data_IF_466627180136
#
_entry.id   IF_466627180136
#
_cell.length_a   1.000
_cell.length_b   1.000
_cell.length_c   1.000
_cell.angle_alpha   90.00
_cell.angle_beta   90.00
_cell.angle_gamma   90.00
#
_symmetry.space_group_name_H-M   'P 1'
#
loop_
_entity.id
_entity.type
_entity.pdbx_description
1 polymer ?
#
# COMPACT_ATOMS: atom_id res chain seq x y z
N UNK A 1 5.43 87.95 38.90
CA UNK A 1 4.73 87.48 37.53
C UNK A 1 5.91 87.07 36.26
N UNK A 2 6.57 85.79 36.37
CA UNK A 2 6.23 84.61 35.66
C UNK A 2 6.82 85.15 34.21
N UNK A 3 7.60 84.11 33.54
CA UNK A 3 7.94 82.67 33.91
C UNK A 3 9.05 82.30 33.22
N UNK A 4 10.36 81.81 33.35
CA UNK A 4 11.40 81.17 33.83
C UNK A 4 10.35 79.47 32.93
N UNK A 5 10.58 79.18 31.39
CA UNK A 5 10.14 78.07 30.47
C UNK A 5 11.71 77.42 29.93
N UNK A 6 12.57 77.07 29.56
CA UNK A 6 13.07 76.46 29.33
C UNK A 6 12.90 74.99 29.13
N UNK A 7 13.01 74.28 28.12
CA UNK A 7 12.79 72.95 28.02
C UNK A 7 13.65 72.18 26.76
N UNK A 8 15.13 72.11 27.72
CA UNK A 8 16.41 71.18 27.03
C UNK A 8 15.89 70.24 26.86
N UNK A 9 16.14 69.88 25.20
CA UNK A 9 15.78 68.38 24.62
C UNK A 9 17.03 67.86 25.38
N UNK A 10 17.01 66.93 26.12
CA UNK A 10 17.83 65.57 26.59
C UNK A 10 18.97 64.61 25.40
N UNK A 11 19.78 65.48 25.61
CA UNK A 11 20.76 64.16 24.59
C UNK A 11 20.61 62.65 25.40
N UNK A 12 19.98 61.77 24.91
CA UNK A 12 19.75 60.55 25.48
C UNK A 12 21.32 60.19 24.98
N UNK A 13 21.94 59.77 26.20
CA UNK A 13 23.48 59.08 25.63
C UNK A 13 23.55 57.38 25.64
N UNK A 14 24.52 57.26 24.14
CA UNK A 14 25.06 56.36 23.51
C UNK A 14 25.04 54.95 24.42
N UNK A 15 24.86 54.79 25.46
CA UNK A 15 24.86 53.67 26.55
C UNK A 15 23.62 52.77 26.71
N UNK A 16 22.42 54.03 26.69
CA UNK A 16 21.04 53.45 26.63
C UNK A 16 20.64 52.41 25.52
N UNK A 17 20.54 53.04 24.05
CA UNK A 17 20.48 52.62 23.14
C UNK A 17 20.65 50.67 22.86
N UNK A 18 21.75 50.40 23.87
CA UNK A 18 22.10 49.30 23.82
C UNK A 18 21.42 47.93 24.40
N UNK A 19 20.64 48.56 25.66
CA UNK A 19 19.92 47.97 26.74
C UNK A 19 18.44 47.38 26.26
N UNK A 20 17.91 48.38 25.53
CA UNK A 20 16.34 48.43 25.03
C UNK A 20 16.41 47.75 23.92
N UNK A 21 17.51 47.31 22.96
CA UNK A 21 17.35 46.42 21.72
C UNK A 21 17.62 44.75 21.95
N UNK A 22 18.39 44.84 22.84
CA UNK A 22 18.58 43.23 23.54
C UNK A 22 17.81 42.32 23.83
N UNK A 23 16.06 42.84 24.62
CA UNK A 23 14.93 42.06 24.61
C UNK A 23 14.17 42.18 23.40
N UNK A 24 14.30 43.01 22.79
CA UNK A 24 13.47 43.84 21.33
C UNK A 24 13.66 42.17 20.26
N UNK A 25 15.22 41.79 20.08
CA UNK A 25 16.14 40.55 19.20
C UNK A 25 16.10 39.26 19.50
N UNK A 26 15.82 39.53 21.05
CA UNK A 26 15.37 38.07 21.80
C UNK A 26 13.81 38.01 21.38
N UNK A 27 12.89 38.24 21.57
CA UNK A 27 11.75 38.50 21.41
C UNK A 27 10.91 38.35 19.90
N UNK A 28 11.48 38.69 18.93
CA UNK A 28 11.55 38.32 17.51
C UNK A 28 12.40 37.15 17.37
N UNK A 29 12.93 36.68 17.80
CA UNK A 29 14.05 35.29 17.52
C UNK A 29 12.97 34.01 18.43
N UNK A 30 12.02 34.24 19.32
CA UNK A 30 11.23 33.15 20.02
C UNK A 30 10.13 33.11 19.22
N UNK A 31 9.82 34.92 18.64
CA UNK A 31 8.16 34.42 17.75
C UNK A 31 8.80 33.54 16.50
N UNK A 32 10.20 33.84 16.04
CA UNK A 32 10.32 32.94 14.12
C UNK A 32 10.66 31.20 14.68
N UNK A 33 11.28 30.70 15.94
CA UNK A 33 11.04 30.17 15.93
C UNK A 33 9.94 29.43 16.62
N UNK A 34 9.40 29.92 17.04
CA UNK A 34 7.83 29.48 17.53
C UNK A 34 7.05 29.28 16.22
N UNK A 35 7.15 30.46 15.13
CA UNK A 35 6.34 29.84 13.83
C UNK A 35 7.22 28.70 13.28
N UNK A 36 8.48 28.79 13.11
CA UNK A 36 8.96 27.52 12.44
C UNK A 36 8.77 26.28 13.43
N UNK A 37 8.28 26.12 14.11
CA UNK A 37 7.88 25.16 15.05
C UNK A 37 6.44 24.75 15.13
N UNK A 38 6.01 25.74 14.94
CA UNK A 38 4.35 25.76 14.85
C UNK A 38 4.02 25.57 13.05
N UNK A 39 5.08 26.01 12.17
CA UNK A 39 4.93 25.38 10.85
C UNK A 39 5.65 23.96 10.41
N UNK A 40 6.42 23.36 11.14
CA UNK A 40 7.16 21.94 11.18
C UNK A 40 5.80 21.07 11.78
N UNK A 41 5.47 21.66 12.45
CA UNK A 41 4.09 20.63 13.56
C UNK A 41 2.61 20.35 12.33
N UNK A 42 2.94 21.64 11.61
CA UNK A 42 1.68 22.00 10.67
C UNK A 42 1.65 21.37 9.52
N UNK A 43 3.01 21.09 8.93
CA UNK A 43 3.16 20.31 7.91
C UNK A 43 3.50 18.66 8.42
N UNK A 44 4.02 18.42 9.71
CA UNK A 44 4.31 17.11 9.68
C UNK A 44 2.95 16.35 10.26
N UNK A 45 1.69 17.06 10.04
CA UNK A 45 0.49 16.53 10.47
C UNK A 45 0.01 16.23 9.63
N UNK A 46 0.16 16.35 8.54
CA UNK A 46 0.20 15.43 7.28
C UNK A 46 1.28 14.37 6.49
N UNK A 47 1.85 14.05 7.04
CA UNK A 47 1.99 12.74 7.39
C UNK A 47 0.69 11.49 7.54
N UNK A 48 -0.03 11.66 6.69
CA UNK A 48 -1.65 11.72 6.47
C UNK A 48 -1.92 9.94 7.44
N UNK A 49 -2.83 9.98 8.10
CA UNK A 49 -3.43 8.65 8.85
C UNK A 49 -3.60 7.37 7.62
N UNK A 50 -3.49 7.60 6.29
CA UNK A 50 -2.87 7.01 5.19
C UNK A 50 -1.73 6.20 4.97
N UNK A 51 -0.48 7.05 5.00
CA UNK A 51 0.48 6.46 5.30
C UNK A 51 0.78 5.61 6.35
N UNK A 52 -0.07 6.50 7.93
CA UNK A 52 0.84 5.44 8.91
C UNK A 52 -0.54 3.59 8.72
N UNK A 53 -1.49 3.62 8.06
CA UNK A 53 -2.10 2.65 8.32
C UNK A 53 -1.83 2.09 7.01
N UNK A 54 -1.20 2.09 5.83
CA UNK A 54 -0.18 1.69 4.80
C UNK A 54 1.18 1.06 5.23
N UNK A 55 1.40 1.56 6.04
CA UNK A 55 2.52 1.40 6.88
C UNK A 55 2.64 -0.26 7.67
N UNK A 56 1.79 -0.21 8.66
CA UNK A 56 1.05 -0.83 9.28
C UNK A 56 0.19 -1.93 9.01
N UNK A 57 -0.54 -1.87 7.63
CA UNK A 57 -0.27 -2.95 7.03
C UNK A 57 0.34 -3.77 6.25
N UNK A 58 1.54 -2.96 6.03
CA UNK A 58 2.96 -3.70 5.07
C UNK A 58 3.71 -4.54 6.15
N UNK A 59 3.29 -3.87 7.44
CA UNK A 59 4.08 -4.31 8.68
C UNK A 59 3.26 -5.75 9.40
N UNK A 60 1.99 -5.55 9.04
CA UNK A 60 1.65 -7.23 9.01
C UNK A 60 1.75 -8.07 8.28
N UNK A 61 1.78 -7.50 6.78
CA UNK A 61 2.21 -8.28 6.09
C UNK A 61 3.49 -9.20 6.27
N UNK A 62 4.51 -8.58 6.88
CA UNK A 62 5.71 -8.78 6.91
C UNK A 62 5.80 -9.58 7.70
N UNK A 63 4.85 -9.94 9.06
CA UNK A 63 4.80 -10.68 10.45
C UNK A 63 4.04 -11.95 10.21
N UNK A 64 3.50 -11.84 8.78
CA UNK A 64 2.48 -13.01 8.75
C UNK A 64 1.11 -12.58 9.46
N UNK A 65 0.91 -11.43 10.17
CA UNK A 65 0.03 -11.44 11.28
C UNK A 65 -1.41 -11.48 10.88
N UNK A 66 -2.08 -12.78 10.71
CA UNK A 66 -3.23 -12.60 9.82
C UNK A 66 -4.01 -11.88 10.85
N UNK A 67 -4.18 -11.97 12.54
CA UNK A 67 -5.06 -11.04 13.00
C UNK A 67 -5.25 -9.89 13.12
N UNK A 68 -3.96 -8.97 12.68
CA UNK A 68 -3.67 -7.40 12.05
C UNK A 68 -4.55 -7.38 10.85
N UNK A 69 -3.88 -8.20 9.73
CA UNK A 69 -4.26 -8.57 8.04
C UNK A 69 -6.48 -8.37 7.96
N UNK A 70 -6.63 -8.90 9.32
CA UNK A 70 -8.06 -9.06 9.15
C UNK A 70 -8.45 -7.74 9.26
N UNK A 71 -7.99 -7.31 10.20
CA UNK A 71 -8.87 -5.83 10.39
C UNK A 71 -8.50 -4.45 9.25
N UNK A 72 -7.33 -4.90 8.19
CA UNK A 72 -6.97 -3.87 7.20
C UNK A 72 -7.63 -4.88 5.68
N UNK A 73 -7.90 -5.87 5.59
CA UNK A 73 -8.60 -6.43 4.12
C UNK A 73 -10.11 -6.64 4.39
N UNK A 74 -10.62 -5.93 3.09
CA UNK A 74 -12.06 -5.77 2.59
C UNK A 74 -12.48 -6.87 1.61
N UNK A 75 -12.44 -8.04 1.86
CA UNK A 75 -12.95 -8.96 0.77
C UNK A 75 -13.90 -9.77 2.38
N UNK A 76 -14.56 -10.39 1.27
CA UNK A 76 -15.56 -11.99 2.14
C UNK A 76 -14.14 -12.42 2.01
N UNK A 77 -12.92 -12.28 2.64
CA UNK A 77 -12.38 -13.62 2.97
C UNK A 77 -13.53 -14.73 3.65
N UNK A 78 -14.60 -15.16 2.95
CA UNK A 78 -15.32 -16.44 2.99
C UNK A 78 -13.96 -17.26 3.92
N UNK A 79 -14.44 -18.16 4.66
CA UNK A 79 -13.69 -18.33 5.83
C UNK A 79 -12.31 -19.26 5.30
N UNK A 80 -12.14 -19.30 3.95
CA UNK A 80 -11.17 -20.46 3.51
C UNK A 80 -10.43 -19.36 2.20
N UNK A 81 -10.03 -18.07 2.27
CA UNK A 81 -9.15 -17.13 1.54
C UNK A 81 -8.27 -17.17 2.03
N UNK A 82 -7.00 -18.27 1.98
CA UNK A 82 -5.45 -18.28 2.73
C UNK A 82 -4.81 -17.09 2.17
N UNK A 83 -4.31 -16.17 2.61
CA UNK A 83 -2.56 -14.96 2.14
C UNK A 83 -1.56 -16.45 2.12
N UNK A 84 -1.47 -17.32 2.34
CA UNK A 84 -0.02 -18.07 2.10
C UNK A 84 0.22 -17.80 0.89
N UNK A 85 -0.07 -18.39 0.03
CA UNK A 85 0.47 -18.21 -1.30
C UNK A 85 0.95 -16.42 -1.48
N UNK A 86 0.45 -15.74 -0.79
CA UNK A 86 0.93 -14.07 -0.59
C UNK A 86 2.47 -14.24 0.06
N UNK A 87 2.18 -14.81 1.14
CA UNK A 87 3.58 -14.95 1.58
C UNK A 87 4.88 -15.51 1.57
N UNK A 88 4.16 -16.87 0.54
CA UNK A 88 5.06 -17.74 -0.14
C UNK A 88 6.30 -16.75 -1.14
N UNK A 89 4.63 -15.96 -2.14
CA UNK A 89 5.63 -14.84 -3.31
C UNK A 89 7.03 -14.09 -2.40
N UNK A 90 5.99 -13.07 -1.24
CA UNK A 90 6.88 -12.23 -0.84
C UNK A 90 8.15 -12.60 -0.12
N UNK A 91 8.05 -13.73 0.65
CA UNK A 91 9.45 -14.57 1.25
C UNK A 91 10.24 -14.55 0.15
N UNK A 92 10.03 -15.03 -1.08
CA UNK A 92 11.11 -15.07 -2.11
C UNK A 92 11.71 -13.71 -2.80
N UNK A 93 10.23 -12.76 -2.47
CA UNK A 93 10.33 -11.35 -3.44
C UNK A 93 10.09 -10.40 -2.73
N UNK A 94 11.30 -10.36 -1.51
CA UNK A 94 11.01 -8.83 -0.48
C UNK A 94 10.90 -7.78 -0.94
N UNK A 95 11.06 -7.14 -2.71
CA UNK A 95 10.62 -6.50 -3.36
C UNK A 95 9.71 -5.85 -3.41
N UNK A 96 8.78 -6.96 -3.26
CA UNK A 96 7.19 -6.84 -2.96
C UNK A 96 6.66 -6.42 -2.25
N UNK A 97 6.63 -5.96 -1.20
CA UNK A 97 6.55 -4.96 -0.11
C UNK A 97 6.44 -3.71 -0.22
N UNK A 98 7.70 -3.26 -1.20
CA UNK A 98 7.88 -2.12 -1.18
C UNK A 98 6.91 -1.69 -2.76
N UNK A 99 6.91 -2.60 -3.29
CA UNK A 99 5.75 -2.25 -4.57
C UNK A 99 4.53 -2.49 -4.11
N UNK A 100 4.22 -2.88 -3.17
CA UNK A 100 2.69 -2.86 -2.55
C UNK A 100 2.77 -1.50 -1.96
N UNK A 101 3.43 -1.15 -0.84
CA UNK A 101 3.88 0.14 -0.45
C UNK A 101 3.93 1.72 -1.32
N UNK A 102 4.57 1.02 -2.40
CA UNK A 102 4.36 2.21 -3.35
C UNK A 102 3.03 2.32 -4.42
N UNK A 103 2.63 1.57 -4.76
CA UNK A 103 1.05 1.31 -5.00
C UNK A 103 0.04 1.80 -4.60
N UNK A 104 -0.05 2.02 -2.87
CA UNK A 104 -0.69 2.24 -2.27
C UNK A 104 -0.86 3.86 -2.10
N UNK A 105 0.63 3.83 -2.15
CA UNK A 105 0.81 5.76 -1.95
C UNK A 105 0.69 6.22 -3.09
N UNK A 106 0.05 5.70 -4.20
CA UNK A 106 0.21 6.10 -5.50
C UNK A 106 -1.60 6.40 -5.48
N UNK A 107 -2.37 5.19 -4.67
CA UNK A 107 -3.68 5.54 -4.75
C UNK A 107 -4.50 6.63 -4.45
N UNK A 108 -4.12 8.07 -4.76
CA UNK A 108 -4.81 9.42 -4.27
C UNK A 108 -6.63 9.29 -3.44
N UNK A 109 -6.86 9.39 -2.21
CA UNK A 109 -8.40 9.53 -1.87
C UNK A 109 -9.73 8.87 -3.04
N UNK A 110 -9.36 10.12 -3.84
CA UNK A 110 -10.42 10.40 -4.93
C UNK A 110 -10.33 9.40 -6.18
N UNK A 111 -8.81 8.82 -6.70
CA UNK A 111 -8.97 8.24 -7.82
C UNK A 111 -9.23 6.23 -7.56
N UNK A 112 -11.03 6.46 -7.80
CA UNK A 112 -11.09 4.87 -7.87
C UNK A 112 -10.27 4.43 -9.77
N UNK A 113 -9.64 3.65 -9.20
CA UNK A 113 -9.29 2.51 -9.74
C UNK A 113 -10.60 2.92 -11.14
N UNK A 114 -9.87 3.82 -12.26
CA UNK A 114 -10.88 3.75 -13.62
C UNK A 114 -10.21 2.32 -14.45
N UNK A 115 -11.19 1.48 -14.22
CA UNK A 115 -11.03 0.18 -15.43
C UNK A 115 -10.92 0.93 -16.55
N UNK A 116 -9.57 0.52 -17.37
CA UNK A 116 -9.56 1.06 -18.99
C UNK A 116 -8.09 2.38 -18.67
N UNK A 117 -7.87 3.14 -17.60
CA UNK A 117 -6.92 4.15 -17.59
C UNK A 117 -6.10 4.44 -17.43
N UNK A 118 -5.57 3.01 -16.08
CA UNK A 118 -4.31 2.45 -15.39
C UNK A 118 -4.35 1.19 -16.50
N UNK A 119 -2.84 1.21 -17.37
CA UNK A 119 -2.89 0.24 -18.07
C UNK A 119 -2.40 -1.43 -16.82
N UNK A 120 -1.96 -1.01 -15.69
CA UNK A 120 -1.46 -2.27 -14.49
C UNK A 120 -2.81 -1.75 -13.74
N UNK A 121 -3.81 -3.16 -13.33
CA UNK A 121 -4.09 -2.38 -11.74
C UNK A 121 -3.68 -2.96 -10.79
N UNK A 122 -3.79 -2.26 -9.72
CA UNK A 122 -2.42 -2.53 -8.60
C UNK A 122 -3.10 -3.77 -7.80
N UNK A 123 -1.97 -4.70 -7.15
CA UNK A 123 -1.91 -5.67 -6.40
C UNK A 123 -2.85 -5.47 -4.81
N UNK A 124 -2.93 -4.17 -4.38
CA UNK A 124 -4.17 -4.16 -3.77
C UNK A 124 -4.73 -2.36 -4.08
N UNK A 125 -6.32 -2.54 -3.61
CA UNK A 125 -7.45 -1.56 -3.97
C UNK A 125 -7.23 -1.10 -2.72
N UNK A 126 -6.71 0.46 -2.27
CA UNK A 126 -7.10 1.04 -0.83
C UNK A 126 -8.61 1.24 -1.13
N UNK A 127 -9.53 1.06 0.19
CA UNK A 127 -10.85 2.15 0.10
C UNK A 127 -11.17 2.59 1.34
N UNK A 128 -11.74 3.82 1.65
CA UNK A 128 -12.43 4.00 3.21
C UNK A 128 -13.40 3.74 3.43
N UNK A 129 -13.97 2.99 4.04
CA UNK A 129 -15.08 2.10 3.98
C UNK A 129 -15.42 2.71 5.81
N UNK A 130 -16.36 3.13 6.33
CA UNK A 130 -16.73 3.76 7.60
C UNK A 130 -15.89 4.34 8.27
N UNK A 131 -14.87 5.39 7.04
CA UNK A 131 -13.83 5.96 8.23
C UNK A 131 -12.61 5.28 8.35
N UNK A 132 -12.34 4.12 7.84
CA UNK A 132 -11.21 3.22 7.87
C UNK A 132 -10.71 2.81 6.61
N UNK A 133 -9.53 3.04 6.88
CA UNK A 133 -8.74 2.41 5.23
C UNK A 133 -8.85 0.62 5.13
N UNK A 134 -9.14 0.45 4.01
CA UNK A 134 -9.27 -1.07 3.87
C UNK A 134 -8.31 -1.22 2.49
N UNK A 135 -8.29 -2.71 2.39
CA UNK A 135 -7.33 -2.87 1.24
C UNK A 135 -8.30 -4.23 0.48
N UNK A 136 -8.45 -3.93 0.07
CA UNK A 136 -9.14 -5.20 -1.35
C UNK A 136 -7.43 -6.10 -2.09
N UNK A 137 -7.49 -7.48 -1.74
CA UNK A 137 -6.37 -7.78 -3.14
C UNK A 137 -7.32 -8.03 -3.89
N UNK A 138 -6.19 -7.77 -5.41
CA UNK A 138 -6.59 -8.01 -6.86
C UNK A 138 -6.74 -9.60 -7.03
N UNK A 139 -7.65 -9.88 -8.01
CA UNK A 139 -7.95 -11.23 -7.99
C UNK A 139 -7.34 -11.77 -9.64
N UNK A 140 -6.70 -12.83 -9.31
CA UNK A 140 -6.54 -13.15 -10.66
C UNK A 140 -7.49 -14.43 -11.39
N UNK A 141 -7.49 -14.45 -12.94
CA UNK A 141 -8.35 -15.56 -13.17
C UNK A 141 -7.18 -16.43 -14.24
N UNK A 142 -6.99 -17.23 -13.64
CA UNK A 142 -6.70 -18.27 -13.76
C UNK A 142 -7.03 -19.11 -15.03
N UNK A 143 -6.10 -19.70 -16.13
CA UNK A 143 -7.18 -20.61 -17.20
C UNK A 143 -5.77 -21.71 -17.62
N UNK A 144 -5.79 -23.03 -17.16
CA UNK A 144 -5.48 -23.93 -18.16
C UNK A 144 -5.61 -24.30 -19.77
N UNK A 145 -4.36 -24.21 -20.40
CA UNK A 145 -5.06 -24.82 -21.80
C UNK A 145 -3.81 -26.00 -22.26
N UNK A 146 -4.97 -26.94 -22.67
CA UNK A 146 -4.02 -28.56 -22.96
C UNK A 146 -4.81 -29.27 -23.84
N UNK A 147 -4.28 -30.01 -24.47
CA UNK A 147 -5.43 -31.25 -25.36
C UNK A 147 -5.48 -32.09 -24.69
N UNK A 148 -5.10 -32.32 -23.62
CA UNK A 148 -5.76 -33.67 -22.45
C UNK A 148 -7.49 -33.20 -22.68
N UNK A 149 -8.06 -34.12 -22.59
CA UNK A 149 -9.41 -34.33 -22.26
C UNK A 149 -9.62 -35.59 -20.83
N UNK A 150 -10.50 -34.53 -19.88
CA UNK A 150 -10.55 -35.77 -18.81
C UNK A 150 -9.61 -35.63 -17.68
N UNK A 151 -8.63 -34.83 -17.84
CA UNK A 151 -7.14 -34.49 -16.95
C UNK A 151 -7.55 -33.82 -15.61
N UNK A 152 -7.40 -34.11 -14.75
CA UNK A 152 -8.09 -33.61 -13.44
C UNK A 152 -6.65 -32.30 -13.03
N UNK A 153 -7.60 -31.46 -13.10
CA UNK A 153 -6.59 -29.98 -12.44
C UNK A 153 -6.29 -29.79 -10.88
N UNK A 154 -5.45 -29.71 -10.37
CA UNK A 154 -5.28 -28.90 -8.95
C UNK A 154 -4.48 -27.63 -9.02
N UNK A 155 -4.89 -27.01 -8.35
CA UNK A 155 -3.92 -25.49 -7.39
C UNK A 155 -3.55 -26.05 -5.63
N UNK A 156 -2.19 -25.88 -5.67
CA UNK A 156 -1.83 -26.27 -4.55
C UNK A 156 -2.46 -27.29 -3.55
N UNK A 157 -2.54 -28.89 -4.54
CA UNK A 157 -3.24 -29.81 -4.13
C UNK A 157 -4.74 -29.71 -4.06
N UNK A 158 -5.36 -28.85 -4.22
CA UNK A 158 -6.95 -28.39 -3.90
C UNK A 158 -7.42 -28.89 -5.30
N UNK A 159 -8.55 -29.90 -5.40
CA UNK A 159 -9.12 -30.31 -6.99
C UNK A 159 -9.46 -28.88 -7.03
N UNK A 160 -9.80 -28.22 -8.28
CA UNK A 160 -10.43 -26.99 -8.88
C UNK A 160 -11.20 -27.26 -10.37
N UNK A 161 -11.10 -28.78 -10.78
CA UNK A 161 -12.19 -29.28 -11.72
C UNK A 161 -11.40 -29.97 -12.67
N UNK A 162 -11.57 -30.41 -14.25
CA UNK A 162 -11.41 -31.37 -15.14
C UNK A 162 -11.04 -30.71 -16.39
N UNK A 163 -10.02 -30.79 -17.29
CA UNK A 163 -10.30 -30.70 -18.33
C UNK A 163 -11.39 -31.20 -19.66
N UNK A 164 -12.20 -30.30 -19.98
CA UNK A 164 -13.41 -30.71 -21.07
C UNK A 164 -13.57 -29.84 -22.35
N UNK A 165 -12.45 -28.69 -22.33
CA UNK A 165 -12.18 -28.08 -23.59
C UNK A 165 -10.72 -27.91 -23.88
N UNK A 166 -10.47 -26.91 -24.57
CA UNK A 166 -9.00 -26.92 -24.47
C UNK A 166 -8.42 -25.78 -23.78
N UNK A 167 -9.28 -24.69 -23.63
CA UNK A 167 -9.12 -23.80 -22.41
C UNK A 167 -10.37 -23.52 -21.19
N UNK A 168 -9.59 -23.84 -20.31
CA UNK A 168 -10.95 -24.07 -19.05
C UNK A 168 -10.34 -23.18 -18.18
N UNK A 169 -11.44 -22.19 -17.70
CA UNK A 169 -11.21 -21.42 -16.71
C UNK A 169 -11.05 -22.52 -15.21
N UNK A 170 -10.23 -21.79 -13.85
CA UNK A 170 -9.86 -22.97 -12.93
C UNK A 170 -10.30 -22.73 -11.61
N UNK A 171 -10.29 -20.45 -11.68
CA UNK A 171 -11.19 -20.22 -10.71
C UNK A 171 -10.39 -18.69 -11.14
N UNK A 172 -10.11 -18.43 -9.18
CA UNK A 172 -10.19 -16.19 -8.84
C UNK A 172 -9.38 -17.07 -8.10
N UNK A 173 -7.89 -16.04 -7.67
CA UNK A 173 -6.71 -16.29 -6.80
C UNK A 173 -6.35 -15.13 -6.75
N UNK A 174 -6.09 -15.26 -5.39
CA UNK A 174 -5.87 -13.77 -4.95
C UNK A 174 -4.00 -13.78 -5.38
N UNK A 175 -3.46 -12.58 -5.03
CA UNK A 175 -1.73 -12.45 -5.26
C UNK A 175 -1.05 -13.53 -4.38
N UNK A 176 -0.10 -14.18 -5.06
CA UNK A 176 0.89 -15.21 -4.65
C UNK A 176 1.47 -16.09 -5.56
N UNK A 177 2.13 -17.11 -4.77
CA UNK A 177 2.92 -18.30 -5.60
C UNK A 177 1.90 -19.67 -5.91
N UNK A 178 1.64 -19.95 -6.51
CA UNK A 178 1.04 -21.19 -6.81
C UNK A 178 1.11 -22.31 -7.59
N UNK A 179 0.98 -23.67 -7.31
CA UNK A 179 1.33 -24.68 -8.18
C UNK A 179 0.06 -25.29 -8.92
N UNK A 180 0.38 -25.63 -9.64
CA UNK A 180 -0.87 -26.14 -10.77
C UNK A 180 -0.34 -26.96 -11.45
N UNK A 181 -0.92 -28.75 -11.23
CA UNK A 181 -0.79 -30.09 -11.56
C UNK A 181 -2.11 -30.24 -12.54
N UNK A 182 -1.61 -30.76 -13.43
CA UNK A 182 -2.61 -31.46 -14.14
C UNK A 182 -2.04 -32.80 -14.55
N UNK A 183 -3.10 -33.99 -14.02
CA UNK A 183 -2.97 -35.54 -13.68
C UNK A 183 -3.79 -35.86 -14.56
N UNK A 184 -3.00 -37.10 -15.32
CA UNK A 184 -4.00 -38.06 -16.17
C UNK A 184 -3.82 -39.36 -15.25
N UNK A 185 -4.32 -40.65 -15.99
CA UNK A 185 -4.22 -41.66 -15.57
C UNK A 185 -2.87 -42.07 -15.76
N UNK A 186 -1.85 -41.51 -16.95
CA UNK A 186 -0.69 -41.58 -16.92
C UNK A 186 0.36 -40.84 -16.81
N UNK A 187 0.43 -40.01 -16.43
CA UNK A 187 1.17 -38.49 -16.01
C UNK A 187 0.61 -37.79 -15.40
N UNK A 188 1.51 -37.10 -14.65
CA UNK A 188 1.43 -35.53 -13.50
C UNK A 188 2.33 -34.63 -14.33
N UNK A 189 1.79 -33.76 -14.61
CA UNK A 189 2.71 -32.55 -14.93
C UNK A 189 2.13 -31.29 -14.22
N UNK A 190 3.19 -30.10 -13.48
CA UNK A 190 2.96 -29.57 -12.47
C UNK A 190 3.87 -28.54 -12.89
N UNK A 191 3.63 -26.99 -13.13
CA UNK A 191 4.13 -26.15 -13.02
C UNK A 191 3.70 -24.75 -12.18
N UNK A 192 4.54 -24.02 -11.59
CA UNK A 192 5.12 -23.06 -10.65
C UNK A 192 4.40 -21.60 -11.25
N UNK A 193 3.35 -20.88 -11.08
CA UNK A 193 2.99 -19.64 -11.82
C UNK A 193 3.08 -18.59 -10.32
N UNK A 194 3.80 -17.32 -10.85
CA UNK A 194 3.47 -16.40 -9.86
C UNK A 194 2.16 -15.44 -10.05
N UNK A 195 1.37 -14.81 -9.49
CA UNK A 195 0.05 -13.94 -9.83
C UNK A 195 0.35 -13.03 -9.11
N UNK A 196 1.26 -11.86 -9.80
CA UNK A 196 1.76 -10.66 -8.58
C UNK A 196 2.12 -9.71 -9.63
N UNK A 197 1.08 -8.05 -9.27
CA UNK A 197 1.04 -6.94 -10.37
C UNK A 197 0.69 -7.53 -11.45
N UNK A 198 0.33 -6.57 -12.55
CA UNK A 198 0.60 -6.91 -14.10
C UNK A 198 -1.01 -7.72 -14.05
N UNK A 199 -0.99 -8.29 -15.72
CA UNK A 199 -2.20 -8.67 -16.51
C UNK A 199 -3.47 -10.03 -15.15
N UNK A 200 -4.18 -9.50 -15.10
CA UNK A 200 -5.17 -10.52 -14.44
C UNK A 200 -5.32 -11.96 -15.05
N UNK A 201 -5.11 -12.41 -16.29
CA UNK A 201 -5.99 -13.34 -17.00
C UNK A 201 -3.84 -13.92 -16.92
N UNK A 202 -3.93 -15.17 -16.29
CA UNK A 202 -2.79 -16.19 -16.78
C UNK A 202 -3.36 -17.29 -17.64
N UNK A 203 -2.58 -17.68 -18.33
CA UNK A 203 -2.79 -19.22 -19.24
C UNK A 203 -1.57 -20.04 -18.61
N UNK A 204 -2.20 -20.98 -18.23
CA UNK A 204 -1.11 -22.36 -17.66
C UNK A 204 -1.26 -23.55 -19.02
N UNK A 205 -0.33 -23.17 -20.07
CA UNK A 205 -0.11 -23.95 -20.77
C UNK A 205 0.52 -25.45 -20.40
N UNK A 206 -0.28 -26.60 -20.90
CA UNK A 206 0.05 -27.98 -20.98
C UNK A 206 0.63 -28.54 -22.14
N UNK A 207 1.47 -28.81 -22.54
CA UNK A 207 1.80 -29.41 -23.54
C UNK A 207 1.66 -31.43 -23.88
N UNK A 208 0.81 -31.59 -24.28
CA UNK A 208 0.74 -32.87 -24.36
C UNK A 208 2.22 -33.45 -25.82
N UNK A 209 2.86 -33.81 -24.90
CA UNK A 209 3.97 -34.78 -25.64
C UNK A 209 3.56 -36.34 -26.02
#
# INVERSE_FOLDING_TARGET
MNEKGGLQKEAMTRSERRKQKRPFVFVCLLFVVSACVVGAWGVAKQETSEQKVIEQFIAALRQEDMHALKQFIDAPLEKEVSLSPLFAYLRKHPEGYDQIKKELAQQKDDRVYIKGLTSTPPIFLMKLSQGIYKFEPALYHVYVQTNEQGARILINDTYVGETNASLVKVGEYVPGLYEVKMVTDEREQTKQISLFGGERIRIVRFDSN
#
